data_IF_752456787449
#
_entry.id   IF_752456787449
#
_cell.length_a   1.000
_cell.length_b   1.000
_cell.length_c   1.000
_cell.angle_alpha   90.00
_cell.angle_beta   90.00
_cell.angle_gamma   90.00
#
_symmetry.space_group_name_H-M   'P 1'
#
loop_
_entity.id
_entity.type
_entity.pdbx_description
1 polymer ?
#
# COMPACT_ATOMS: atom_id res chain seq x y z
N UNK A 1 -18.61 0.86 1.89
CA UNK A 1 -18.49 -0.17 0.37
C UNK A 1 -18.99 -0.03 -0.59
N UNK A 2 -18.39 -0.41 -1.65
CA UNK A 2 -18.75 0.57 -2.54
C UNK A 2 -19.20 -0.67 -3.89
N UNK A 3 -18.77 -1.54 -3.92
CA UNK A 3 -19.77 -2.87 -5.16
C UNK A 3 -20.09 -4.02 -4.31
N UNK A 4 -21.33 -4.57 -4.80
CA UNK A 4 -21.47 -6.05 -4.09
C UNK A 4 -22.50 -6.36 -5.03
N UNK A 5 -21.97 -7.79 -5.93
CA UNK A 5 -22.29 -8.30 -6.51
C UNK A 5 -23.69 -9.30 -6.21
N UNK A 6 -25.17 -8.42 -6.48
CA UNK A 6 -26.28 -9.30 -6.45
C UNK A 6 -26.53 -9.88 -7.32
N UNK A 7 -26.71 -11.28 -7.51
CA UNK A 7 -27.46 -12.23 -8.47
C UNK A 7 -29.18 -11.62 -8.75
N UNK A 8 -29.50 -10.51 -8.11
CA UNK A 8 -30.95 -10.38 -8.60
C UNK A 8 -31.48 -8.97 -7.87
N UNK A 9 -33.12 -8.95 -8.83
CA UNK A 9 -33.45 -7.48 -8.48
C UNK A 9 -33.95 -7.19 -7.07
N UNK A 10 -33.28 -6.13 -6.04
CA UNK A 10 -33.14 -5.66 -4.87
C UNK A 10 -34.76 -5.53 -4.50
N UNK A 11 -35.37 -6.20 -3.77
CA UNK A 11 -36.90 -5.71 -3.72
C UNK A 11 -37.07 -5.67 -2.40
N UNK A 12 -36.28 -5.48 -1.34
CA UNK A 12 -35.77 -4.76 0.18
C UNK A 12 -34.85 -3.39 0.15
N UNK A 13 -35.35 -2.41 0.98
CA UNK A 13 -34.55 -1.52 1.43
C UNK A 13 -33.85 -2.26 2.32
N UNK A 14 -33.35 -3.39 3.36
CA UNK A 14 -32.45 -3.01 3.98
C UNK A 14 -31.26 -4.25 3.54
N UNK A 15 -31.15 -4.03 2.06
CA UNK A 15 -29.52 -4.34 1.71
C UNK A 15 -28.33 -2.97 1.78
N UNK A 16 -27.78 -3.63 2.98
CA UNK A 16 -26.42 -2.69 3.10
C UNK A 16 -26.09 -2.25 1.72
N UNK A 17 -26.02 -0.70 1.67
CA UNK A 17 -25.80 0.28 0.27
C UNK A 17 -24.34 0.32 -0.03
N UNK A 18 -24.45 -0.06 -1.42
CA UNK A 18 -22.97 0.20 -2.55
C UNK A 18 -23.13 1.10 -3.66
N UNK A 19 -22.21 1.97 -3.82
CA UNK A 19 -21.77 3.10 -4.57
C UNK A 19 -22.59 2.62 -5.56
N UNK A 20 -22.27 1.89 -6.25
CA UNK A 20 -23.22 1.00 -7.68
C UNK A 20 -24.35 0.38 -7.31
N UNK A 21 -24.81 0.18 -6.80
CA UNK A 21 -26.54 0.21 -6.35
C UNK A 21 -27.44 1.61 -6.21
N UNK A 22 -26.51 2.58 -5.59
CA UNK A 22 -27.09 3.93 -5.85
C UNK A 22 -27.53 4.38 -6.78
N UNK A 23 -25.90 4.37 -7.76
CA UNK A 23 -25.72 5.10 -9.03
C UNK A 23 -26.99 4.52 -9.79
N UNK A 24 -27.18 3.07 -9.98
CA UNK A 24 -27.94 2.06 -10.10
C UNK A 24 -29.13 2.83 -10.40
N UNK A 25 -30.21 3.36 -9.17
CA UNK A 25 -30.89 3.83 -8.72
C UNK A 25 -31.05 5.02 -9.42
N UNK A 26 -30.36 6.22 -9.24
CA UNK A 26 -30.27 7.29 -9.82
C UNK A 26 -30.16 7.18 -11.45
N UNK A 27 -29.36 6.48 -11.94
CA UNK A 27 -28.58 6.37 -13.42
C UNK A 27 -29.93 5.97 -13.99
N UNK A 28 -30.27 4.77 -13.66
CA UNK A 28 -31.45 3.94 -14.34
C UNK A 28 -32.84 3.81 -13.97
N UNK A 29 -33.32 3.74 -12.86
CA UNK A 29 -34.52 3.81 -12.09
C UNK A 29 -35.19 5.25 -12.30
N UNK A 30 -34.00 6.24 -12.11
CA UNK A 30 -34.85 7.63 -11.48
C UNK A 30 -34.24 8.43 -12.86
N UNK A 31 -33.54 7.89 -14.11
CA UNK A 31 -33.62 8.35 -15.38
C UNK A 31 -32.63 9.48 -15.23
N UNK A 32 -31.65 9.84 -13.87
CA UNK A 32 -31.23 11.01 -13.98
C UNK A 32 -29.59 10.96 -15.16
N UNK A 33 -29.46 11.81 -15.81
CA UNK A 33 -28.63 11.91 -16.52
C UNK A 33 -27.19 11.76 -16.22
N UNK A 34 -26.40 10.58 -16.73
CA UNK A 34 -25.07 10.27 -15.55
C UNK A 34 -23.81 11.03 -15.71
N UNK A 35 -24.17 12.50 -16.54
CA UNK A 35 -23.20 13.63 -16.32
C UNK A 35 -23.86 14.64 -14.84
N UNK A 36 -24.61 14.26 -14.66
CA UNK A 36 -24.82 15.17 -13.48
C UNK A 36 -24.87 14.83 -12.09
N UNK A 37 -24.44 12.77 -12.36
CA UNK A 37 -24.59 12.26 -10.93
C UNK A 37 -22.89 12.19 -10.44
N UNK A 38 -22.57 12.51 -9.27
CA UNK A 38 -20.93 12.70 -8.39
C UNK A 38 -21.49 11.35 -7.52
N UNK A 39 -20.16 10.49 -7.16
CA UNK A 39 -19.36 9.73 -5.92
C UNK A 39 -18.72 10.57 -4.89
N UNK A 40 -19.49 10.54 -3.51
CA UNK A 40 -18.83 10.63 -2.52
C UNK A 40 -17.73 10.06 -1.81
N UNK A 41 -16.87 10.48 -1.86
CA UNK A 41 -15.24 9.41 -1.43
C UNK A 41 -15.22 10.51 0.29
N UNK A 42 -15.13 9.49 1.34
CA UNK A 42 -14.76 9.99 2.57
C UNK A 42 -13.49 9.95 2.72
N UNK A 43 -13.06 11.18 3.33
CA UNK A 43 -11.48 10.75 3.81
C UNK A 43 -11.28 10.62 5.25
N UNK A 44 -12.13 9.95 5.90
CA UNK A 44 -12.34 9.17 6.95
C UNK A 44 -12.83 8.24 6.80
N UNK A 45 -12.62 7.05 7.79
CA UNK A 45 -13.40 5.93 8.02
C UNK A 45 -13.81 5.46 9.19
N UNK A 46 -14.69 4.25 9.56
CA UNK A 46 -15.08 3.87 10.43
C UNK A 46 -14.23 2.55 10.62
N UNK A 47 -14.56 2.70 12.43
CA UNK A 47 -14.11 1.62 12.94
C UNK A 47 -15.22 0.92 14.35
N UNK A 48 -14.40 -0.19 14.70
CA UNK A 48 -15.68 -0.91 15.80
C UNK A 48 -13.99 -1.85 16.58
N UNK A 49 -14.33 -1.36 17.88
CA UNK A 49 -13.16 -1.51 18.64
C UNK A 49 -13.03 -3.09 19.13
N UNK A 50 -14.29 -3.53 19.18
CA UNK A 50 -14.33 -5.12 19.74
C UNK A 50 -14.63 -5.99 17.86
N UNK A 51 -14.00 -5.43 17.19
CA UNK A 51 -13.93 -6.63 15.41
C UNK A 51 -15.53 -6.39 15.24
N UNK A 52 -15.79 -7.01 14.14
CA UNK A 52 -17.37 -6.58 13.24
C UNK A 52 -18.01 -7.78 14.17
N UNK A 53 -18.97 -7.70 14.26
CA UNK A 53 -20.44 -8.61 14.33
C UNK A 53 -20.27 -8.98 16.14
N UNK A 54 -20.02 -8.19 16.93
CA UNK A 54 -20.20 -8.56 18.28
C UNK A 54 -20.81 -7.35 18.79
N UNK A 55 -21.76 -8.03 19.77
CA UNK A 55 -23.02 -7.33 20.36
C UNK A 55 -22.51 -6.13 21.07
N UNK A 56 -23.18 -4.90 20.50
CA UNK A 56 -23.22 -3.32 20.98
C UNK A 56 -21.69 -3.32 21.00
N UNK A 57 -20.89 -2.77 20.11
CA UNK A 57 -19.13 -1.86 21.11
C UNK A 57 -19.61 -0.59 21.35
N UNK A 58 -19.63 -0.85 22.90
CA UNK A 58 -20.17 0.22 23.95
C UNK A 58 -19.04 0.74 24.29
N UNK A 59 -17.95 1.78 23.41
CA UNK A 59 -17.45 2.94 23.51
C UNK A 59 -16.53 3.54 22.32
N UNK A 60 -17.01 4.51 21.69
CA UNK A 60 -16.25 5.17 21.03
C UNK A 60 -15.16 5.95 21.74
N UNK A 61 -14.09 6.07 21.18
CA UNK A 61 -12.69 6.88 21.90
C UNK A 61 -13.12 8.52 22.26
N UNK A 62 -14.67 8.68 21.53
CA UNK A 62 -15.04 9.96 21.42
C UNK A 62 -16.13 10.06 21.62
N UNK A 63 -17.41 10.09 22.43
CA UNK A 63 -18.94 9.45 22.67
C UNK A 63 -19.31 10.45 21.38
N UNK A 64 -19.13 11.56 21.31
CA UNK A 64 -19.70 12.06 20.14
C UNK A 64 -19.58 12.13 18.30
N UNK A 65 -18.85 10.79 18.42
CA UNK A 65 -18.49 10.32 17.05
C UNK A 65 -19.25 9.05 17.08
N UNK A 66 -19.83 8.10 18.09
CA UNK A 66 -20.64 7.12 18.14
C UNK A 66 -22.01 6.94 17.10
N UNK A 67 -22.28 6.41 16.21
CA UNK A 67 -22.81 5.94 15.68
C UNK A 67 -23.43 4.53 15.59
N UNK A 68 -24.48 4.77 16.77
CA UNK A 68 -25.48 2.66 16.91
C UNK A 68 -26.29 3.20 15.93
N UNK A 69 -27.06 2.31 14.79
CA UNK A 69 -28.11 1.79 14.57
C UNK A 69 -28.93 0.62 15.02
N UNK A 70 -30.47 1.01 15.08
CA UNK A 70 -30.90 0.12 15.99
C UNK A 70 -30.32 -1.42 15.29
N UNK A 71 -30.41 -2.77 16.10
CA UNK A 71 -30.05 -4.27 15.31
C UNK A 71 -28.68 -4.00 14.58
N UNK A 72 -28.27 -3.24 14.80
CA UNK A 72 -26.20 -3.07 14.07
C UNK A 72 -25.61 -2.89 15.40
N UNK A 73 -24.19 -3.19 14.95
CA UNK A 73 -22.96 -2.78 15.41
C UNK A 73 -22.65 -1.25 15.75
N UNK A 74 -22.41 -0.64 16.58
CA UNK A 74 -22.18 0.67 16.96
C UNK A 74 -20.66 0.60 16.38
N UNK A 75 -20.46 2.17 15.46
CA UNK A 75 -19.00 2.53 15.58
C UNK A 75 -18.97 3.62 15.36
N UNK A 76 -17.82 3.87 15.57
CA UNK A 76 -17.00 5.25 15.19
C UNK A 76 -16.51 5.57 14.25
N UNK A 77 -16.07 7.03 13.80
CA UNK A 77 -15.43 8.17 12.76
C UNK A 77 -14.17 8.14 13.20
N UNK A 78 -12.94 8.10 12.35
CA UNK A 78 -11.97 8.54 12.62
C UNK A 78 -11.08 9.04 11.13
N UNK A 79 -10.63 10.48 11.27
CA UNK A 79 -9.98 10.79 10.40
C UNK A 79 -8.83 9.81 9.06
N UNK A 80 -8.80 10.29 7.93
CA UNK A 80 -7.45 8.79 7.38
C UNK A 80 -6.26 9.17 8.13
N UNK A 81 -6.09 10.54 8.42
CA UNK A 81 -4.74 10.92 9.09
C UNK A 81 -4.44 10.20 10.54
N UNK A 82 -5.32 10.45 11.21
CA UNK A 82 -5.54 9.54 12.16
C UNK A 82 -5.26 8.06 11.71
N UNK A 83 -6.17 7.41 11.39
CA UNK A 83 -5.95 5.84 10.91
C UNK A 83 -4.27 5.58 10.49
N UNK A 84 -3.78 6.43 9.93
CA UNK A 84 -2.44 6.50 9.41
C UNK A 84 -1.62 6.50 10.66
N UNK A 85 -1.97 7.40 11.15
CA UNK A 85 -0.91 7.63 12.28
C UNK A 85 -0.95 6.38 13.72
N UNK A 86 -2.26 5.86 13.74
CA UNK A 86 -2.29 5.57 15.36
C UNK A 86 -2.48 3.83 15.10
N UNK A 87 -3.12 3.42 13.55
CA UNK A 87 -3.84 2.21 13.67
C UNK A 87 -2.96 1.31 12.55
N UNK A 88 -2.10 1.68 11.67
CA UNK A 88 -1.73 1.32 10.32
C UNK A 88 -0.33 0.99 10.58
N UNK A 89 -0.56 -0.47 10.68
CA UNK A 89 0.54 -1.53 10.32
C UNK A 89 0.53 -1.93 8.91
N UNK A 90 1.52 -2.68 8.65
CA UNK A 90 1.89 -3.07 6.54
C UNK A 90 0.78 -4.28 7.20
N UNK A 91 0.87 -5.41 8.38
CA UNK A 91 0.45 -6.50 8.83
C UNK A 91 -1.30 -6.51 8.63
N UNK A 92 -1.63 -5.61 9.39
CA UNK A 92 -2.87 -4.78 9.73
C UNK A 92 -3.59 -4.96 8.24
N UNK A 93 -3.43 -4.03 7.09
CA UNK A 93 -4.11 -3.86 6.03
C UNK A 93 -4.26 -5.05 5.13
N UNK A 94 -5.76 -4.78 5.00
CA UNK A 94 -6.66 -5.87 4.53
C UNK A 94 -7.07 -5.37 2.94
N UNK A 95 -7.26 -6.01 2.37
CA UNK A 95 -8.66 -5.73 1.04
C UNK A 95 -9.61 -6.78 0.62
N UNK A 96 -10.88 -6.11 0.49
CA UNK A 96 -11.83 -7.06 0.23
C UNK A 96 -12.26 -6.55 -1.47
N UNK A 97 -11.93 -7.53 -2.08
CA UNK A 97 -12.29 -8.00 -3.81
C UNK A 97 -13.55 -7.66 -4.43
N UNK A 98 -14.59 -7.99 -3.13
CA UNK A 98 -15.98 -7.50 -3.72
C UNK A 98 -16.62 -6.15 -3.93
N UNK A 99 -15.94 -5.59 -2.04
CA UNK A 99 -16.57 -4.74 -1.96
C UNK A 99 -15.68 -3.62 -2.27
N UNK A 100 -14.32 -3.38 -2.94
CA UNK A 100 -13.43 -2.63 -3.79
C UNK A 100 -13.26 -2.07 -2.22
N UNK A 101 -12.99 -2.79 -1.07
CA UNK A 101 -12.69 -1.42 0.09
C UNK A 101 -11.44 -1.78 0.77
N UNK A 102 -10.68 -0.98 1.04
CA UNK A 102 -9.75 -1.29 2.45
C UNK A 102 -10.00 -0.66 3.50
N UNK A 103 -9.74 -2.21 4.04
CA UNK A 103 -9.88 -2.45 5.61
C UNK A 103 -8.77 -2.56 6.82
N UNK A 104 -8.10 -2.38 7.59
CA UNK A 104 -7.44 -3.18 8.82
C UNK A 104 -8.51 -3.38 9.71
N UNK A 105 -7.63 -4.51 10.16
CA UNK A 105 -7.51 -5.38 11.05
C UNK A 105 -6.68 -6.25 12.01
N UNK A 106 -6.24 -6.98 13.13
CA UNK A 106 -5.52 -7.48 13.88
C UNK A 106 -5.78 -8.02 14.33
N UNK A 107 -5.69 -8.84 15.72
CA UNK A 107 -5.69 -9.54 17.11
C UNK A 107 -7.25 -8.88 17.49
N UNK A 108 -7.66 -9.51 18.64
CA UNK A 108 -8.75 -9.76 19.52
C UNK A 108 -9.04 -7.99 20.21
N UNK A 109 -7.97 -7.21 20.07
CA UNK A 109 -8.02 -5.80 20.80
C UNK A 109 -7.71 -5.21 19.68
N UNK A 110 -7.23 -5.86 18.30
CA UNK A 110 -7.17 -4.06 17.38
C UNK A 110 -8.51 -4.29 16.47
N UNK A 111 -8.48 -3.13 16.33
CA UNK A 111 -9.91 -2.50 15.45
C UNK A 111 -10.37 -2.64 14.60
N UNK A 112 -11.56 -3.40 13.87
CA UNK A 112 -11.66 -3.33 12.68
C UNK A 112 -11.65 -2.23 12.17
N UNK A 113 -11.22 -1.26 10.97
CA UNK A 113 -11.00 -0.82 10.22
C UNK A 113 -11.52 0.10 8.71
N UNK A 114 -12.55 -0.11 8.89
CA UNK A 114 -13.42 0.34 7.11
C UNK A 114 -12.46 1.73 6.51
N UNK A 115 -11.80 1.84 5.67
CA UNK A 115 -11.28 3.44 5.00
C UNK A 115 -10.85 3.66 3.69
N UNK A 116 -10.45 4.39 3.50
CA UNK A 116 -10.27 4.64 1.88
C UNK A 116 -8.72 4.85 1.67
N UNK A 117 -7.97 3.72 0.66
CA UNK A 117 -7.03 3.94 0.50
C UNK A 117 -6.63 4.41 -1.42
N UNK A 118 -5.41 5.03 -1.72
CA UNK A 118 -4.85 4.91 -2.95
C UNK A 118 -5.58 3.57 -3.98
N UNK A 119 -5.67 2.32 -3.17
CA UNK A 119 -6.33 1.18 -4.34
C UNK A 119 -7.49 1.57 -4.41
N UNK A 120 -8.46 1.78 -3.12
CA UNK A 120 -10.06 1.80 -3.34
C UNK A 120 -10.15 3.27 -4.10
N UNK A 121 -9.93 4.14 -3.72
CA UNK A 121 -9.86 5.79 -4.74
C UNK A 121 -10.25 5.42 -6.32
N UNK A 122 -8.81 4.77 -6.54
CA UNK A 122 -8.40 4.28 -7.76
C UNK A 122 -9.48 3.66 -8.38
N UNK A 123 -10.01 2.74 -7.99
CA UNK A 123 -11.62 1.49 -8.12
C UNK A 123 -12.82 2.25 -8.52
N UNK A 124 -12.77 3.05 -7.42
CA UNK A 124 -13.58 4.22 -7.53
C UNK A 124 -14.11 5.50 -8.76
N UNK A 125 -12.68 5.91 -9.22
CA UNK A 125 -12.98 6.83 -10.02
C UNK A 125 -12.67 6.30 -11.09
N UNK A 126 -12.11 5.22 -11.48
CA UNK A 126 -12.27 4.05 -12.65
C UNK A 126 -13.46 3.73 -13.48
N UNK A 127 -14.37 3.48 -12.21
CA UNK A 127 -15.86 3.49 -12.21
C UNK A 127 -16.57 4.42 -12.70
N UNK A 128 -16.21 5.78 -11.73
CA UNK A 128 -17.11 6.93 -12.06
C UNK A 128 -16.51 7.00 -13.24
N UNK A 129 -15.50 7.29 -14.21
CA UNK A 129 -15.34 7.20 -15.64
C UNK A 129 -15.99 6.48 -16.47
N UNK A 130 -15.74 4.66 -16.36
CA UNK A 130 -16.62 3.77 -16.90
C UNK A 130 -18.12 4.39 -16.78
N UNK A 131 -19.04 4.32 -15.96
CA UNK A 131 -20.42 4.90 -15.63
C UNK A 131 -20.57 6.33 -16.09
N UNK A 132 -19.91 7.00 -16.95
CA UNK A 132 -20.60 8.08 -17.74
C UNK A 132 -21.01 9.34 -16.57
N UNK A 133 -20.33 8.90 -15.00
CA UNK A 133 -20.70 10.37 -14.19
C UNK A 133 -19.66 11.61 -14.23
N UNK A 134 -20.01 12.18 -13.73
CA UNK A 134 -20.13 13.86 -14.17
C UNK A 134 -18.76 14.28 -12.92
N UNK A 135 -18.25 13.62 -12.14
CA UNK A 135 -17.33 13.45 -11.10
C UNK A 135 -17.50 12.92 -9.72
N UNK A 136 -16.80 13.63 -8.49
CA UNK A 136 -16.81 13.30 -7.44
C UNK A 136 -16.81 14.23 -6.01
N UNK A 137 -17.30 14.05 -4.86
CA UNK A 137 -16.71 15.29 -4.18
C UNK A 137 -16.26 14.31 -3.03
N UNK A 138 -15.45 15.43 -2.40
CA UNK A 138 -14.21 14.72 -1.10
C UNK A 138 -15.53 15.29 0.26
N UNK A 139 -15.39 14.60 1.30
CA UNK A 139 -16.14 14.62 2.47
C UNK A 139 -15.11 13.97 3.63
N UNK A 140 -13.89 14.85 4.23
CA UNK A 140 -13.80 15.97 3.61
C UNK A 140 -12.81 16.78 3.75
N UNK A 141 -11.62 17.52 3.02
CA UNK A 141 -10.88 17.32 3.14
C UNK A 141 -9.56 17.42 3.95
N UNK A 142 -9.90 18.53 5.45
CA UNK A 142 -9.20 18.03 6.39
C UNK A 142 -8.93 16.81 6.75
N UNK A 143 -9.57 15.55 6.59
CA UNK A 143 -9.88 14.65 7.46
C UNK A 143 -8.76 13.37 6.34
N UNK A 144 -8.33 14.12 5.14
CA UNK A 144 -7.45 13.54 4.49
C UNK A 144 -5.89 14.29 4.93
N UNK A 145 -5.95 15.08 5.53
CA UNK A 145 -4.69 15.99 5.46
C UNK A 145 -4.01 15.89 6.64
N UNK A 146 -3.09 15.31 6.95
CA UNK A 146 -1.68 14.76 7.84
C UNK A 146 -1.08 16.19 7.71
N UNK A 147 -1.01 17.49 9.13
CA UNK A 147 -0.53 18.09 9.54
C UNK A 147 0.65 17.88 10.19
N UNK A 148 1.10 16.66 10.49
CA UNK A 148 2.11 16.39 11.62
C UNK A 148 3.17 15.74 10.16
N UNK A 149 3.11 15.59 9.10
CA UNK A 149 4.03 15.06 7.74
C UNK A 149 4.66 16.42 7.15
N UNK A 150 5.73 15.95 6.83
CA UNK A 150 6.29 17.05 5.56
C UNK A 150 5.68 17.31 4.59
N UNK A 151 5.98 18.65 4.09
CA UNK A 151 5.90 18.96 2.84
C UNK A 151 5.87 18.02 1.93
N UNK A 152 4.11 17.74 0.74
CA UNK A 152 4.53 16.66 0.24
C UNK A 152 4.05 15.46 0.42
N UNK A 153 3.94 15.17 1.71
CA UNK A 153 3.46 13.97 2.00
C UNK A 153 2.10 14.56 3.19
N UNK A 154 1.65 15.54 3.02
CA UNK A 154 0.57 15.99 4.14
C UNK A 154 -0.72 15.11 3.26
N UNK A 155 -1.15 15.18 2.14
CA UNK A 155 -1.85 15.12 0.91
C UNK A 155 -1.89 14.01 0.06
N UNK A 156 -1.39 12.84 0.40
CA UNK A 156 -1.20 11.37 0.23
C UNK A 156 -2.80 11.33 -0.62
N UNK A 157 -3.52 10.85 -0.08
CA UNK A 157 -5.22 10.63 -0.28
C UNK A 157 -5.65 11.47 -1.34
N UNK A 158 -5.23 12.78 -0.52
CA UNK A 158 -6.04 13.83 -2.14
C UNK A 158 -5.22 13.74 -3.75
N UNK A 159 -3.89 13.39 -3.18
CA UNK A 159 -2.92 13.04 -4.52
C UNK A 159 -3.19 11.80 -5.46
N UNK A 160 -3.50 10.65 -4.65
CA UNK A 160 -4.14 9.34 -5.41
C UNK A 160 -5.53 9.70 -5.76
N UNK A 161 -6.57 10.76 -5.30
CA UNK A 161 -7.69 11.25 -6.12
C UNK A 161 -7.13 11.86 -7.07
N UNK A 162 -6.19 12.70 -7.81
CA UNK A 162 -6.03 13.67 -8.41
C UNK A 162 -4.70 12.85 -9.48
N UNK A 163 -4.37 11.82 -8.97
CA UNK A 163 -3.67 10.83 -10.30
C UNK A 163 -5.05 9.92 -10.86
N UNK A 164 -5.83 9.30 -9.90
CA UNK A 164 -7.05 8.29 -10.75
C UNK A 164 -7.67 9.24 -11.30
N UNK A 165 -7.98 10.67 -11.02
CA UNK A 165 -8.95 10.99 -11.79
C UNK A 165 -8.05 11.82 -12.99
N UNK A 166 -7.22 12.10 -12.97
CA UNK A 166 -6.52 12.79 -14.03
C UNK A 166 -5.66 12.06 -15.20
N UNK A 167 -4.84 10.93 -14.78
CA UNK A 167 -4.02 10.19 -15.18
C UNK A 167 -4.72 8.99 -15.96
N UNK A 168 -4.48 8.63 -16.91
CA UNK A 168 -5.23 7.82 -17.85
C UNK A 168 -4.16 6.51 -17.36
N UNK A 169 -4.99 4.89 -18.03
CA UNK A 169 -4.04 3.89 -17.45
C UNK A 169 -3.13 3.93 -18.85
N UNK A 170 -2.50 2.59 -17.87
CA UNK A 170 -0.75 2.71 -19.15
C UNK A 170 -0.33 0.81 -18.96
N UNK A 171 0.08 0.43 -19.69
CA UNK A 171 0.65 -0.88 -19.25
C UNK A 171 2.42 -0.42 -19.17
N UNK A 172 3.03 -0.94 -18.08
CA UNK A 172 4.30 -1.45 -18.35
C UNK A 172 4.22 -2.60 -18.59
N UNK A 173 5.60 -2.97 -19.03
CA UNK A 173 6.69 -3.73 -19.55
C UNK A 173 7.92 -4.15 -18.41
N UNK A 174 8.01 -5.05 -17.51
CA UNK A 174 9.15 -5.12 -16.68
C UNK A 174 9.70 -6.87 -17.16
N UNK A 175 11.37 -6.68 -17.20
CA UNK A 175 12.03 -8.20 -17.66
C UNK A 175 11.95 -8.78 -16.02
N UNK A 176 11.41 -10.02 -15.35
CA UNK A 176 11.77 -10.99 -14.65
C UNK A 176 13.41 -11.78 -15.10
N UNK A 177 13.74 -12.19 -14.77
CA UNK A 177 15.13 -12.57 -14.65
C UNK A 177 14.61 -13.88 -14.11
N UNK A 178 15.27 -15.00 -14.63
CA UNK A 178 15.39 -16.57 -13.73
C UNK A 178 16.38 -16.28 -12.34
N UNK A 179 15.39 -16.94 -11.50
CA UNK A 179 16.20 -17.35 -10.33
C UNK A 179 15.24 -16.24 -9.11
N UNK A 180 15.50 -15.83 -7.71
CA UNK A 180 15.16 -14.22 -7.50
C UNK A 180 15.26 -12.99 -7.90
N UNK A 181 14.05 -12.36 -8.04
CA UNK A 181 13.48 -10.99 -8.52
C UNK A 181 13.36 -10.15 -6.86
N UNK A 182 13.54 -9.05 -6.80
CA UNK A 182 13.23 -7.93 -6.22
C UNK A 182 12.29 -6.92 -7.29
N UNK A 183 11.09 -7.11 -7.02
CA UNK A 183 10.12 -6.84 -7.47
C UNK A 183 8.87 -6.20 -7.00
N UNK A 184 8.03 -4.79 -7.87
CA UNK A 184 6.70 -4.32 -7.19
C UNK A 184 5.80 -4.13 -8.06
N UNK A 185 4.81 -3.50 -7.56
CA UNK A 185 3.86 -3.29 -8.07
C UNK A 185 3.56 -1.60 -8.75
N UNK A 186 3.90 -1.37 -10.35
CA UNK A 186 4.05 0.49 -10.15
C UNK A 186 2.46 1.03 -10.55
N UNK A 187 1.74 -0.20 -11.02
CA UNK A 187 -0.05 0.59 -11.41
C UNK A 187 -0.62 -0.06 -10.29
N UNK A 188 -1.80 0.58 -10.24
CA UNK A 188 -2.96 0.42 -9.50
C UNK A 188 -4.06 -0.75 -10.79
N UNK A 189 -3.43 -2.15 -10.92
CA UNK A 189 -3.63 -3.41 -11.60
C UNK A 189 -5.21 -3.67 -11.14
N UNK A 190 -5.81 -4.10 -12.01
CA UNK A 190 -7.39 -4.75 -11.83
C UNK A 190 -7.43 -6.22 -10.91
N UNK A 191 -6.20 -6.08 -10.76
CA UNK A 191 -6.49 -7.84 -9.48
C UNK A 191 -4.74 -8.10 -8.86
N UNK A 192 -5.07 -7.46 -7.85
CA UNK A 192 -3.71 -7.87 -7.03
C UNK A 192 -3.78 -9.28 -6.47
N UNK A 193 -4.22 -10.10 -6.87
CA UNK A 193 -3.98 -11.57 -6.22
C UNK A 193 -2.53 -12.07 -7.13
N UNK A 194 -1.31 -12.26 -5.95
CA UNK A 194 0.12 -12.51 -6.15
C UNK A 194 -0.07 -13.54 -7.84
N UNK A 195 -0.72 -14.72 -7.85
CA UNK A 195 -0.58 -15.15 -8.84
C UNK A 195 -0.97 -14.63 -9.79
N UNK A 196 -2.04 -13.44 -10.31
CA UNK A 196 -2.22 -12.80 -11.12
C UNK A 196 -1.27 -11.94 -11.39
N UNK A 197 -0.64 -11.00 -10.61
CA UNK A 197 0.36 -9.90 -10.97
C UNK A 197 1.82 -10.67 -11.52
N UNK A 198 2.44 -12.17 -10.94
CA UNK A 198 3.51 -13.44 -11.14
C UNK A 198 3.21 -14.30 -11.03
N UNK A 199 2.40 -14.73 -12.66
CA UNK A 199 1.70 -15.92 -13.00
C UNK A 199 2.41 -16.80 -12.62
N UNK A 200 3.75 -17.13 -13.38
CA UNK A 200 4.65 -18.16 -13.26
C UNK A 200 6.00 -18.17 -12.30
N UNK A 201 5.43 -17.34 -11.26
CA UNK A 201 6.23 -16.96 -9.95
C UNK A 201 6.09 -18.39 -8.67
N UNK A 202 6.83 -18.98 -8.56
CA UNK A 202 7.04 -20.22 -7.26
C UNK A 202 7.52 -19.68 -6.55
N UNK A 203 7.89 -18.25 -5.87
CA UNK A 203 8.07 -18.43 -4.47
C UNK A 203 8.37 -16.71 -3.84
N UNK A 204 6.44 -15.79 -4.44
CA UNK A 204 6.06 -15.01 -4.17
C UNK A 204 6.62 -14.90 -2.38
N UNK A 205 7.10 -13.97 -1.92
CA UNK A 205 7.52 -13.75 -0.69
C UNK A 205 7.01 -11.98 -0.36
N UNK A 206 7.01 -11.40 0.50
CA UNK A 206 7.39 -10.06 1.32
C UNK A 206 8.19 -10.76 2.39
N UNK A 207 8.60 -9.06 3.05
CA UNK A 207 9.51 -9.21 4.30
C UNK A 207 10.15 -7.78 4.33
N UNK A 208 10.13 -6.55 5.65
CA UNK A 208 11.55 -7.38 6.64
C UNK A 208 11.34 -6.63 7.67
N UNK A 209 11.12 -7.38 8.67
CA UNK A 209 12.34 -6.38 9.79
C UNK A 209 12.97 -7.19 10.87
N UNK A 210 14.20 -6.62 10.43
CA UNK A 210 15.47 -7.29 11.36
C UNK A 210 16.55 -8.67 11.08
N UNK A 211 17.30 -8.79 11.67
CA UNK A 211 18.01 -9.87 11.73
C UNK A 211 17.10 -11.55 11.46
N UNK A 212 16.26 -11.13 11.96
CA UNK A 212 15.01 -12.61 12.75
C UNK A 212 13.77 -12.46 11.62
N UNK A 213 13.75 -11.96 10.61
CA UNK A 213 12.32 -11.81 9.92
C UNK A 213 12.63 -13.48 8.96
N UNK A 214 10.82 -13.46 9.42
CA UNK A 214 10.23 -14.44 8.53
C UNK A 214 9.96 -13.91 7.05
N UNK A 215 9.57 -14.76 6.12
CA UNK A 215 9.41 -14.53 5.02
C UNK A 215 7.83 -14.78 4.40
N UNK A 216 7.11 -13.76 4.69
CA UNK A 216 5.57 -15.00 3.98
C UNK A 216 5.27 -14.57 2.89
N UNK A 217 4.43 -15.76 2.81
CA UNK A 217 3.92 -15.73 1.09
C UNK A 217 2.23 -15.07 0.89
N UNK A 218 2.29 -13.69 0.42
CA UNK A 218 0.73 -12.85 0.30
C UNK A 218 0.58 -13.51 -0.81
N UNK A 219 -1.03 -13.40 -0.35
CA UNK A 219 -2.46 -14.11 -1.45
C UNK A 219 -2.02 -12.45 -2.40
N UNK A 220 -2.22 -11.45 -1.91
CA UNK A 220 -2.40 -10.20 -2.61
C UNK A 220 -1.22 -9.43 -2.33
N UNK A 221 -1.01 -8.61 -3.01
CA UNK A 221 0.49 -7.74 -3.32
C UNK A 221 -0.68 -6.01 -2.82
N UNK A 222 0.54 -5.21 -2.78
CA UNK A 222 -0.08 -3.78 -2.74
C UNK A 222 1.08 -2.84 -3.65
N UNK A 223 0.42 -1.64 -4.19
CA UNK A 223 1.53 -0.69 -4.41
C UNK A 223 2.13 0.04 -3.51
N UNK A 224 3.29 0.36 -3.50
CA UNK A 224 4.65 0.65 -2.49
C UNK A 224 5.55 0.12 -1.76
N UNK A 225 4.92 -1.49 -1.34
CA UNK A 225 5.21 -2.16 -1.16
C UNK A 225 6.28 -2.85 -2.10
N UNK A 226 7.48 -3.96 -1.73
CA UNK A 226 8.25 -4.72 -2.68
C UNK A 226 7.95 -6.08 -2.19
N UNK A 227 8.41 -7.22 -3.22
CA UNK A 227 8.01 -8.63 -2.87
C UNK A 227 9.52 -8.97 -3.51
N UNK A 228 9.70 -10.19 -3.08
CA UNK A 228 10.85 -11.34 -3.77
C UNK A 228 9.92 -12.10 -4.62
N UNK A 229 10.68 -12.35 -5.48
CA UNK A 229 9.82 -13.51 -6.38
C UNK A 229 10.52 -14.39 -6.91
N UNK A 230 10.16 -15.39 -6.94
CA UNK A 230 11.44 -16.86 -8.10
C UNK A 230 10.69 -17.36 -8.99
N UNK A 231 11.51 -16.87 -9.90
CA UNK A 231 11.03 -17.85 -11.51
C UNK A 231 12.15 -19.16 -12.01
N UNK A 232 11.89 -20.16 -12.74
CA UNK A 232 12.37 -21.12 -13.11
C UNK A 232 13.31 -20.68 -14.13
N UNK A 233 12.31 -19.68 -15.51
CA UNK A 233 13.04 -18.97 -16.50
C UNK A 233 12.76 -17.74 -16.35
N UNK A 234 13.62 -16.88 -17.27
CA UNK A 234 13.23 -15.47 -17.65
C UNK A 234 11.89 -15.21 -18.14
N UNK A 235 11.21 -13.77 -18.08
CA UNK A 235 10.04 -13.53 -18.49
C UNK A 235 9.70 -11.98 -18.57
N UNK A 236 8.48 -12.13 -19.81
CA UNK A 236 8.34 -10.49 -19.53
C UNK A 236 6.88 -10.43 -19.10
N UNK A 237 7.30 -9.05 -17.96
CA UNK A 237 5.83 -9.40 -16.63
C UNK A 237 4.67 -8.01 -17.48
N UNK A 238 4.05 -7.99 -17.98
CA UNK A 238 2.70 -6.40 -18.04
C UNK A 238 2.43 -6.44 -17.07
N UNK A 239 1.95 -5.11 -16.53
CA UNK A 239 1.95 -4.22 -15.69
C UNK A 239 0.03 -3.31 -16.09
N UNK A 240 -1.03 -3.93 -16.50
CA UNK A 240 -2.12 -3.24 -16.88
C UNK A 240 -2.98 -2.20 -15.75
N UNK A 241 -2.76 -1.02 -15.50
CA UNK A 241 -3.54 -0.22 -14.94
C UNK A 241 -3.49 1.27 -14.50
N UNK A 242 -3.88 1.77 -13.95
CA UNK A 242 -4.31 3.26 -13.55
C UNK A 242 -2.88 3.71 -13.21
N UNK A 243 -2.33 4.81 -13.58
CA UNK A 243 -0.91 5.30 -13.34
C UNK A 243 -1.15 5.68 -11.88
N UNK A 244 0.16 5.81 -11.08
CA UNK A 244 0.65 6.01 -9.63
C UNK A 244 1.80 7.48 -9.96
N UNK A 245 1.45 8.22 -9.90
CA UNK A 245 2.52 9.90 -9.85
C UNK A 245 2.88 10.18 -8.43
N UNK A 246 1.91 9.63 -7.42
CA UNK A 246 2.87 9.65 -6.11
C UNK A 246 2.20 8.31 -5.18
N UNK A 247 3.41 8.40 -4.19
CA UNK A 247 2.84 7.49 -3.24
C UNK A 247 3.42 7.48 -1.79
N UNK A 248 2.70 7.56 -0.77
CA UNK A 248 2.96 7.65 0.52
C UNK A 248 3.59 6.18 1.16
N UNK A 249 4.17 5.99 1.84
CA UNK A 249 5.19 4.15 1.67
C UNK A 249 5.38 4.39 3.54
N UNK A 250 4.62 3.77 4.47
CA UNK A 250 4.72 3.24 5.65
C UNK A 250 5.95 2.68 5.59
N UNK A 251 7.07 2.71 6.23
CA UNK A 251 8.50 2.29 7.00
C UNK A 251 8.51 1.85 8.38
N UNK A 252 9.60 0.73 8.88
CA UNK A 252 9.49 0.63 9.67
C UNK A 252 11.11 0.80 10.68
N UNK A 253 11.87 1.18 11.55
CA UNK A 253 12.83 0.93 11.39
C UNK A 253 13.93 0.07 10.76
N UNK A 254 14.97 0.00 10.39
CA UNK A 254 16.03 -0.95 9.94
C UNK A 254 15.56 -0.61 8.31
N UNK A 255 15.99 -2.31 7.84
CA UNK A 255 15.66 -2.17 6.54
C UNK A 255 14.08 -2.76 6.04
N UNK A 256 13.85 -1.94 4.73
CA UNK A 256 12.56 -1.84 4.33
C UNK A 256 12.79 -1.70 2.80
N UNK A 257 11.99 -2.69 2.50
CA UNK A 257 11.55 -3.17 0.84
C UNK A 257 10.14 -2.07 0.55
N UNK A 258 10.74 -1.46 -0.75
CA UNK A 258 9.76 -0.53 -0.83
C UNK A 258 9.42 -0.75 -2.42
N UNK A 259 8.49 -0.47 -2.91
CA UNK A 259 7.99 -0.24 -4.60
C UNK A 259 8.56 1.09 -5.48
N UNK A 260 7.78 0.99 -6.39
CA UNK A 260 7.90 1.86 -7.53
C UNK A 260 6.90 2.90 -7.48
N UNK A 261 7.24 3.64 -8.39
CA UNK A 261 6.18 4.76 -8.94
C UNK A 261 6.09 3.91 -10.53
N UNK A 262 4.78 4.84 -11.43
CA UNK A 262 5.06 4.14 -12.73
C UNK A 262 5.60 5.00 -13.91
N UNK A 263 6.73 5.72 -13.24
CA UNK A 263 7.65 6.46 -13.91
C UNK A 263 8.81 6.37 -12.76
N UNK A 264 9.95 6.52 -13.77
CA UNK A 264 11.32 6.34 -13.02
C UNK A 264 11.64 7.47 -12.00
N UNK A 265 11.76 7.36 -11.04
CA UNK A 265 12.12 9.04 -10.11
C UNK A 265 13.40 8.92 -9.26
N UNK A 266 13.60 9.76 -9.68
CA UNK A 266 15.27 9.76 -8.67
C UNK A 266 14.92 9.50 -7.39
N UNK A 267 16.23 8.93 -6.95
CA UNK A 267 16.14 8.68 -5.24
C UNK A 267 16.07 10.22 -4.73
N UNK A 268 17.07 10.75 -5.03
CA UNK A 268 16.77 12.51 -4.12
C UNK A 268 16.09 13.11 -4.30
N UNK A 269 14.77 12.76 -5.32
CA UNK A 269 13.54 13.33 -4.90
C UNK A 269 12.83 12.95 -3.74
N UNK A 270 13.15 11.91 -3.19
CA UNK A 270 11.69 10.92 -1.92
C UNK A 270 12.00 12.09 -0.99
N UNK A 271 11.10 11.98 -0.01
CA UNK A 271 11.07 13.17 1.10
C UNK A 271 10.46 11.98 2.04
N UNK A 272 10.91 12.39 3.33
CA UNK A 272 10.76 11.35 4.33
C UNK A 272 9.70 12.10 5.56
N UNK A 273 9.11 11.59 6.45
CA UNK A 273 8.36 12.19 7.97
C UNK A 273 8.53 11.14 9.11
N UNK A 274 9.71 11.35 9.83
CA UNK A 274 10.43 12.50 10.17
C UNK A 274 11.36 13.07 8.78
N UNK A 275 11.84 13.99 8.91
CA UNK A 275 12.69 14.54 7.90
C UNK A 275 14.46 13.59 8.21
N UNK A 276 15.24 13.38 7.18
CA UNK A 276 16.20 12.75 7.73
C UNK A 276 15.73 11.03 8.04
N UNK A 277 14.82 10.46 8.06
CA UNK A 277 14.63 9.23 8.22
C UNK A 277 15.43 8.47 7.61
N UNK A 278 16.26 8.43 6.57
CA UNK A 278 16.80 7.79 5.67
C UNK A 278 18.09 7.31 5.46
N UNK A 279 18.64 6.57 6.08
CA UNK A 279 20.11 6.06 6.93
C UNK A 279 21.35 5.30 5.75
N UNK A 280 20.64 5.11 4.72
CA UNK A 280 21.41 4.53 3.42
C UNK A 280 21.10 4.76 1.99
N UNK A 281 21.95 4.24 1.13
CA UNK A 281 21.52 4.20 -0.17
C UNK A 281 20.64 3.69 -0.30
N UNK A 282 19.81 3.70 -1.80
CA UNK A 282 18.78 2.92 -1.87
C UNK A 282 19.51 1.65 -2.92
N UNK A 283 19.26 0.51 -2.55
CA UNK A 283 19.20 -0.86 -3.36
C UNK A 283 18.52 -1.38 -4.35
N UNK A 284 19.07 -1.91 -5.16
CA UNK A 284 18.02 -2.55 -6.61
C UNK A 284 18.60 -4.05 -6.27
N UNK A 285 18.07 -5.41 -6.99
CA UNK A 285 18.69 -6.30 -6.80
C UNK A 285 18.76 -6.96 -8.45
N UNK A 286 20.10 -7.44 -8.79
CA UNK A 286 19.74 -7.76 -10.01
C UNK A 286 21.20 -8.99 -10.37
N UNK A 287 20.44 -10.20 -10.69
CA UNK A 287 21.97 -11.05 -11.55
C UNK A 287 22.53 -11.73 -10.16
N UNK A 288 21.85 -11.84 -9.39
CA UNK A 288 22.26 -12.38 -7.43
C UNK A 288 22.97 -11.21 -6.69
N UNK A 289 22.97 -10.07 -7.14
CA UNK A 289 23.85 -9.09 -6.30
C UNK A 289 22.91 -7.88 -6.11
N UNK A 290 23.90 -6.90 -4.98
CA UNK A 290 22.80 -5.91 -4.89
C UNK A 290 23.56 -4.37 -5.48
N UNK A 291 23.33 -3.62 -5.37
CA UNK A 291 24.09 -2.58 -6.51
C UNK A 291 22.66 -1.35 -5.96
N UNK A 292 23.70 -0.61 -5.44
CA UNK A 292 23.55 0.91 -5.07
C UNK A 292 22.73 1.88 -6.27
N UNK A 293 21.63 2.57 -6.35
CA UNK A 293 20.64 2.82 -7.32
C UNK A 293 20.23 4.53 -7.18
N UNK A 294 20.68 5.21 -8.07
CA UNK A 294 19.75 7.11 -7.74
C UNK A 294 18.56 6.96 -9.10
N UNK A 295 18.38 5.69 -8.87
CA UNK A 295 16.68 5.93 -9.70
C UNK A 295 15.70 4.77 -9.07
N UNK A 296 14.38 5.05 -9.19
CA UNK A 296 12.96 4.53 -8.54
C UNK A 296 12.93 3.92 -9.95
N UNK A 297 12.90 3.02 -10.49
CA UNK A 297 12.32 2.53 -11.96
C UNK A 297 11.09 1.53 -11.45
N UNK A 298 10.14 1.80 -13.05
CA UNK A 298 8.77 1.30 -12.64
C UNK A 298 9.20 -0.18 -12.35
N UNK A 299 8.47 -0.95 -11.69
CA UNK A 299 8.29 -2.55 -11.38
C UNK A 299 9.72 -3.42 -10.40
N UNK A 300 11.03 -2.33 -10.53
CA UNK A 300 11.42 -2.87 -9.33
C UNK A 300 11.52 -2.52 -7.96
N UNK A 301 11.32 -3.36 -7.07
CA UNK A 301 11.89 -3.41 -5.66
C UNK A 301 12.92 -3.43 -5.12
N UNK A 302 12.79 -2.11 -4.10
CA UNK A 302 14.02 -1.70 -3.85
C UNK A 302 14.43 -1.64 -2.23
N UNK A 303 15.38 -2.25 -1.52
CA UNK A 303 15.74 -1.86 -0.18
C UNK A 303 16.28 -0.17 -0.26
N UNK A 304 15.95 -0.07 1.48
CA UNK A 304 16.18 1.35 1.93
C UNK A 304 16.56 0.83 3.73
N UNK A 305 17.17 1.78 4.17
CA UNK A 305 17.33 1.47 5.40
C UNK A 305 16.82 3.05 6.41
N UNK A 306 15.85 3.05 7.37
CA UNK A 306 15.49 3.84 7.89
C UNK A 306 16.20 3.95 9.60
N UNK A 307 15.95 5.41 9.68
CA UNK A 307 16.39 5.37 11.72
C UNK A 307 15.12 4.55 12.50
N UNK A 308 13.95 5.05 12.04
CA UNK A 308 13.00 4.70 12.81
C UNK A 308 11.58 4.35 12.06
N UNK A 309 10.46 4.58 12.42
CA UNK A 309 9.45 4.10 11.78
C UNK A 309 8.75 5.64 11.17
N UNK A 310 8.31 5.94 10.12
CA UNK A 310 8.10 6.94 9.37
C UNK A 310 7.27 6.50 8.24
N UNK A 311 7.33 7.43 7.26
CA UNK A 311 6.77 7.25 5.76
C UNK A 311 7.64 7.85 4.94
N UNK A 312 8.14 7.26 3.70
CA UNK A 312 8.37 7.37 2.44
C UNK A 312 7.57 8.36 1.87
N UNK A 313 7.62 9.47 1.08
CA UNK A 313 6.82 10.18 0.26
C UNK A 313 7.78 10.06 -1.83
N UNK A 314 6.74 9.03 -2.42
CA UNK A 314 7.36 9.01 -3.70
C UNK A 314 6.36 10.09 -4.16
N UNK A 315 6.92 10.76 -5.36
CA UNK A 315 6.05 11.74 -6.21
C UNK A 315 6.98 11.95 -7.41
N UNK A 316 6.42 12.23 -8.90
CA UNK A 316 6.75 12.28 -9.59
C UNK A 316 7.03 13.88 -9.65
N UNK A 317 6.44 15.06 -9.21
CA UNK A 317 5.89 16.13 -9.66
C UNK A 317 6.93 16.91 -8.29
N UNK A 318 7.65 16.00 -7.34
CA UNK A 318 8.38 16.57 -6.28
C UNK A 318 9.80 17.46 -7.03
N UNK A 319 10.16 18.17 -6.47
CA UNK A 319 10.93 19.34 -6.23
C UNK A 319 12.11 19.26 -5.00
N UNK A 320 11.86 18.16 -4.68
CA UNK A 320 12.53 17.89 -3.15
C UNK A 320 14.11 17.43 -3.94
N UNK A 321 15.63 17.66 -2.85
CA UNK A 321 16.62 17.49 -3.30
C UNK A 321 17.34 16.98 -2.11
N UNK A 322 16.88 15.57 -1.59
CA UNK A 322 17.73 14.66 -0.17
C UNK A 322 18.35 13.98 -0.62
N UNK A 323 19.78 14.25 -0.67
CA UNK A 323 20.69 13.17 -1.17
C UNK A 323 20.84 12.03 -0.68
N UNK A 324 20.63 10.68 -1.11
CA UNK A 324 20.66 9.73 0.26
C UNK A 324 21.96 9.70 0.85
N UNK A 325 21.66 9.18 1.98
CA UNK A 325 23.23 8.79 2.79
C UNK A 325 24.04 7.93 2.10
N UNK A 326 25.33 8.15 2.41
CA UNK A 326 26.98 8.00 1.44
C UNK A 326 26.96 6.45 2.21
N UNK A 327 26.03 6.10 3.62
CA UNK A 327 26.52 4.47 4.17
C UNK A 327 27.15 3.35 3.33
N UNK A 328 27.96 2.28 3.35
CA UNK A 328 27.74 1.01 2.23
C UNK A 328 27.10 0.05 3.00
N UNK A 329 26.32 0.01 4.09
CA UNK A 329 26.06 -1.07 4.66
C UNK A 329 25.11 -1.66 3.84
N UNK A 330 25.29 -2.74 3.24
CA UNK A 330 24.31 -3.89 2.48
C UNK A 330 23.09 -4.19 3.14
N UNK A 331 22.11 -4.48 2.03
CA UNK A 331 21.01 -4.79 2.62
C UNK A 331 20.74 -5.88 2.81
N UNK A 332 19.76 -6.86 3.91
CA UNK A 332 19.62 -8.21 4.04
C UNK A 332 20.02 -9.45 3.34
N UNK A 333 19.41 -10.83 3.58
CA UNK A 333 19.67 -11.51 2.13
C UNK A 333 18.67 -11.70 1.81
N UNK A 334 18.59 -12.58 0.36
CA UNK A 334 17.83 -13.06 -0.36
C UNK A 334 17.15 -14.32 0.22
N UNK A 335 15.72 -14.34 -0.03
CA UNK A 335 15.16 -15.76 0.86
C UNK A 335 15.65 -16.91 0.65
N UNK A 336 16.13 -17.45 1.99
CA UNK A 336 16.73 -19.10 1.67
C UNK A 336 18.42 -18.61 1.56
N UNK A 337 18.86 -17.78 2.11
CA UNK A 337 20.29 -18.20 1.87
C UNK A 337 20.42 -17.36 3.25
N UNK A 338 19.97 -17.07 4.64
CA UNK A 338 19.97 -17.19 5.88
C UNK A 338 21.17 -17.89 5.78
N UNK A 339 22.91 -17.59 6.94
CA UNK A 339 24.03 -17.96 6.98
C UNK A 339 23.82 -19.24 8.31
N UNK A 340 23.62 -20.33 8.45
CA UNK A 340 23.66 -20.66 9.89
C UNK A 340 24.57 -20.14 10.99
N UNK A 341 23.92 -19.74 12.12
CA UNK A 341 24.72 -19.12 13.18
C UNK A 341 25.90 -20.23 13.77
N UNK A 342 27.26 -20.29 13.67
CA UNK A 342 28.30 -21.09 14.27
C UNK A 342 28.00 -21.36 15.31
N UNK A 343 28.31 -22.53 15.51
CA UNK A 343 27.57 -22.91 17.19
C UNK A 343 28.94 -22.71 18.08
N UNK A 344 29.53 -22.06 18.04
CA UNK A 344 30.81 -21.82 19.00
C UNK A 344 31.80 -20.27 18.81
N UNK A 345 30.50 -19.23 18.58
CA UNK A 345 31.32 -18.06 18.53
C UNK A 345 30.45 -17.16 18.81
N UNK A 346 30.74 -15.76 19.80
CA UNK A 346 29.86 -14.75 20.13
C UNK A 346 30.37 -13.73 18.78
N UNK A 347 29.12 -13.61 17.61
CA UNK A 347 29.24 -12.71 16.90
C UNK A 347 28.67 -11.30 16.97
N UNK A 348 30.08 -10.73 16.35
CA UNK A 348 29.87 -8.95 16.90
C UNK A 348 28.74 -8.39 15.65
N UNK A 349 28.71 -8.77 14.51
CA UNK A 349 28.01 -8.13 13.35
C UNK A 349 27.81 -9.01 12.02
N UNK A 350 26.83 -10.08 11.79
CA UNK A 350 26.76 -10.58 10.47
C UNK A 350 26.62 -9.95 9.09
N UNK A 351 27.81 -9.23 8.96
CA UNK A 351 27.22 -8.52 7.49
C UNK A 351 26.77 -9.46 6.32
N UNK A 352 25.82 -9.52 5.59
CA UNK A 352 25.34 -9.09 4.41
C UNK A 352 25.94 -10.36 3.49
N UNK A 353 25.60 -11.71 3.31
CA UNK A 353 25.25 -12.38 1.92
C UNK A 353 26.36 -12.81 1.23
N UNK A 354 27.39 -12.26 1.48
CA UNK A 354 28.88 -12.57 0.83
C UNK A 354 29.49 -13.66 2.31
N UNK A 355 29.88 -14.79 1.94
CA UNK A 355 30.11 -15.21 2.91
C UNK A 355 31.38 -14.89 3.90
N UNK A 356 31.73 -13.47 4.30
CA UNK A 356 33.24 -12.54 4.46
C UNK A 356 32.64 -12.86 6.04
N UNK A 357 33.11 -14.20 7.08
CA UNK A 357 33.03 -13.78 8.11
C UNK A 357 34.60 -12.71 8.56
N UNK A 358 34.10 -11.56 9.00
CA UNK A 358 35.46 -10.89 8.98
C UNK A 358 36.04 -11.46 10.97
N UNK A 359 36.59 -12.31 10.87
CA UNK A 359 37.15 -12.34 12.43
C UNK A 359 37.40 -10.73 12.60
N UNK A 360 37.10 -10.30 14.05
CA UNK A 360 38.03 -9.14 14.53
C UNK A 360 38.75 -10.25 15.78
N UNK A 361 40.04 -10.41 15.10
CA UNK A 361 40.56 -10.62 15.85
C UNK A 361 40.96 -9.89 17.18
N UNK A 362 41.10 -10.39 18.61
CA UNK A 362 40.83 -9.87 19.79
C UNK A 362 41.55 -8.78 19.83
#
# INVERSE_FOLDING_TARGET
MYRRSYGGVLTDNTALIAVDTIVYQFKIVAAIPASKLGIGIPFEGKFWKQGFNTPADSACYNANDAQCFPGVTCWCRDSYGNIMNQYYYHTSHQWRSDDKAAYLTGDATFPYISYENQRSLTEKLVYMKNQGLGGTIIWELVKGYRSDQQPGLKDCLLKSVKSAALNPSMIISSTIATNWNLVSVPNVVRNFASSSVWPSGSGITSGPIGYDAVYSFPNQVQNGAAYWVKYSAGATKNDTGSKITSLCIPVNSGWNMIGSLSRSLATSKITSSPASLVISKYYAYSGGVYSATTSLDPGIGYWVKTSAAGTLGLDTASTANNPPSSSNEQPPCIPGTAPSAPTSLVVSRVHACEGLYHPTLT
#
